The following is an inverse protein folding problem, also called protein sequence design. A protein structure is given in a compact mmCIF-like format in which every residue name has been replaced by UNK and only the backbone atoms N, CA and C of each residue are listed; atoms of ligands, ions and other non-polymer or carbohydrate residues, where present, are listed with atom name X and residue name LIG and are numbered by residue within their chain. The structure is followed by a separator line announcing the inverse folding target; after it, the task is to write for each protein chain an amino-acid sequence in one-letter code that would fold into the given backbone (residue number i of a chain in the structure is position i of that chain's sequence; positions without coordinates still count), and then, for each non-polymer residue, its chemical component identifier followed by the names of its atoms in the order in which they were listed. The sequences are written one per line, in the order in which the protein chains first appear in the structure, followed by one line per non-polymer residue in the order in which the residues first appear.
data_IF_469224798322
#
_entry.id   IF_469224798322
#
_cell.length_a   1.000
_cell.length_b   1.000
_cell.length_c   1.000
_cell.angle_alpha   90.00
_cell.angle_beta   90.00
_cell.angle_gamma   90.00
#
_symmetry.space_group_name_H-M   'P 1'
#
loop_
_entity.id
_entity.type
_entity.pdbx_description
1 polymer ?
#
# COMPACT_ATOMS: atom_id res chain seq x y z
N UNK A 1 20.20 -2.40 0.29
CA UNK A 1 20.41 -3.69 0.37
C UNK A 1 19.88 -4.60 -1.02
N UNK A 2 18.76 -4.45 -0.79
CA UNK A 2 18.11 -5.44 -1.93
C UNK A 2 18.23 -4.93 -3.99
N UNK A 3 18.43 -3.86 -3.50
CA UNK A 3 18.70 -3.11 -5.11
C UNK A 3 20.23 -3.35 -5.24
N UNK A 4 21.07 -3.06 -4.43
CA UNK A 4 22.71 -3.14 -4.39
C UNK A 4 22.45 -4.95 -5.22
N UNK A 5 21.95 -5.87 -4.14
CA UNK A 5 22.42 -7.29 -4.98
C UNK A 5 21.57 -7.09 -6.30
N UNK A 6 20.74 -6.83 -6.38
CA UNK A 6 19.66 -6.85 -7.74
C UNK A 6 20.87 -6.03 -8.76
N UNK A 7 21.83 -4.83 -9.10
CA UNK A 7 22.03 -4.30 -9.84
C UNK A 7 23.61 -4.89 -9.73
N UNK A 8 23.98 -5.64 -8.91
CA UNK A 8 25.62 -5.89 -8.68
C UNK A 8 24.85 -7.53 -9.70
N UNK A 9 24.10 -8.04 -9.50
CA UNK A 9 23.31 -9.54 -10.46
C UNK A 9 23.39 -9.11 -11.61
N UNK A 10 22.00 -7.88 -12.09
CA UNK A 10 22.05 -8.09 -12.96
C UNK A 10 23.41 -7.15 -14.11
N UNK A 11 24.45 -5.96 -13.56
CA UNK A 11 25.29 -5.43 -14.21
C UNK A 11 26.43 -7.12 -14.18
N UNK A 12 26.46 -8.15 -13.44
CA UNK A 12 27.27 -9.16 -13.98
C UNK A 12 26.93 -10.04 -15.27
N UNK A 13 25.87 -10.16 -15.65
CA UNK A 13 25.25 -11.01 -17.03
C UNK A 13 25.20 -10.06 -17.91
N UNK A 14 24.87 -8.60 -17.26
CA UNK A 14 25.24 -8.03 -18.77
C UNK A 14 26.35 -7.86 -18.99
N UNK A 15 27.60 -7.61 -18.33
CA UNK A 15 28.73 -8.16 -18.62
C UNK A 15 29.05 -9.39 -19.58
N UNK A 16 28.49 -10.29 -19.22
CA UNK A 16 28.99 -11.52 -19.78
C UNK A 16 27.96 -12.03 -21.13
N UNK A 17 26.56 -11.08 -21.35
CA UNK A 17 26.26 -11.47 -22.67
C UNK A 17 26.52 -10.42 -23.22
N UNK A 18 27.18 -9.35 -23.24
CA UNK A 18 27.26 -8.00 -24.16
C UNK A 18 25.95 -7.22 -24.04
N UNK A 19 25.44 -7.63 -23.42
CA UNK A 19 23.98 -6.63 -23.11
C UNK A 19 23.79 -5.24 -22.67
N UNK A 20 23.15 -4.50 -22.62
CA UNK A 20 22.81 -2.95 -21.83
C UNK A 20 22.11 -3.39 -20.92
N UNK A 21 22.21 -3.36 -19.36
CA UNK A 21 21.15 -3.19 -18.42
C UNK A 21 20.10 -3.25 -18.89
N UNK A 22 19.83 -1.80 -19.64
CA UNK A 22 18.24 -1.46 -20.36
C UNK A 22 17.93 -2.26 -20.72
N UNK A 23 18.66 -3.37 -22.10
CA UNK A 23 17.68 -4.31 -22.65
C UNK A 23 17.25 -5.63 -21.67
N UNK A 24 17.77 -5.72 -20.96
CA UNK A 24 17.46 -6.51 -19.46
C UNK A 24 16.38 -6.77 -18.73
N UNK A 25 16.01 -4.93 -18.28
CA UNK A 25 15.34 -4.52 -17.26
C UNK A 25 14.19 -4.45 -17.98
N UNK A 26 12.99 -4.87 -18.03
CA UNK A 26 11.58 -4.45 -17.74
C UNK A 26 11.40 -4.12 -16.73
N UNK A 27 10.20 -2.95 -16.25
CA UNK A 27 9.98 -2.19 -15.21
C UNK A 27 8.89 -3.50 -14.25
N UNK A 28 8.63 -3.40 -12.83
CA UNK A 28 7.43 -3.98 -11.97
C UNK A 28 7.76 -5.51 -12.55
N UNK A 29 6.37 -6.40 -12.36
CA UNK A 29 5.95 -7.78 -12.38
C UNK A 29 7.34 -8.56 -13.14
N UNK A 30 6.90 -8.04 -14.40
CA UNK A 30 8.18 -8.54 -15.47
C UNK A 30 9.60 -8.88 -14.99
N UNK A 31 9.70 -7.86 -14.80
CA UNK A 31 11.45 -7.88 -13.83
C UNK A 31 11.53 -9.12 -12.80
N UNK A 32 10.40 -9.28 -12.03
CA UNK A 32 10.52 -10.05 -11.24
C UNK A 32 10.22 -11.51 -11.47
N UNK A 33 9.66 -11.93 -12.48
CA UNK A 33 8.47 -13.17 -13.13
C UNK A 33 9.04 -13.58 -14.56
N UNK A 34 10.04 -12.30 -15.18
CA UNK A 34 10.50 -13.23 -16.66
C UNK A 34 12.09 -12.94 -16.39
N UNK A 35 12.94 -11.39 -16.19
CA UNK A 35 13.83 -11.16 -16.17
C UNK A 35 14.80 -12.22 -15.47
N UNK A 36 14.61 -11.88 -14.06
CA UNK A 36 14.87 -12.60 -12.88
C UNK A 36 15.36 -14.39 -12.96
N UNK A 37 14.46 -15.02 -13.27
CA UNK A 37 13.98 -16.48 -13.64
C UNK A 37 15.40 -16.81 -14.88
N UNK A 38 15.54 -16.33 -15.87
CA UNK A 38 16.11 -16.09 -17.13
C UNK A 38 17.58 -15.68 -16.34
N UNK A 39 17.77 -14.91 -15.45
CA UNK A 39 19.14 -14.81 -15.18
C UNK A 39 19.31 -15.70 -14.16
N UNK A 40 18.81 -16.10 -13.03
CA UNK A 40 18.87 -17.07 -12.27
C UNK A 40 19.59 -18.85 -13.15
N UNK A 41 18.76 -19.00 -14.26
CA UNK A 41 19.10 -20.10 -15.35
C UNK A 41 21.08 -20.11 -15.38
N UNK A 42 21.74 -19.20 -15.30
CA UNK A 42 22.88 -18.93 -16.32
C UNK A 42 24.22 -18.84 -14.74
N UNK A 43 23.44 -19.21 -13.21
CA UNK A 43 24.27 -19.52 -11.89
C UNK A 43 24.68 -21.04 -11.76
N UNK A 44 25.59 -21.19 -11.60
CA UNK A 44 25.46 -22.84 -10.85
C UNK A 44 24.97 -23.09 -10.00
N UNK A 45 24.19 -24.44 -10.07
CA UNK A 45 22.80 -24.42 -8.94
C UNK A 45 21.70 -23.63 -9.26
N UNK A 46 21.07 -23.61 -10.49
CA UNK A 46 20.09 -22.90 -11.23
C UNK A 46 19.28 -22.76 -9.83
N UNK A 47 18.87 -24.43 -9.98
CA UNK A 47 17.32 -24.66 -8.88
C UNK A 47 17.70 -24.15 -7.75
N UNK A 48 18.67 -24.15 -7.41
CA UNK A 48 18.71 -23.60 -5.49
C UNK A 48 18.40 -22.27 -5.31
N UNK A 49 19.01 -21.22 -6.44
CA UNK A 49 18.97 -20.34 -6.70
C UNK A 49 17.63 -19.25 -6.76
N UNK A 50 16.85 -19.74 -7.40
CA UNK A 50 15.39 -20.14 -7.97
C UNK A 50 14.59 -20.37 -6.88
N UNK A 51 14.70 -21.75 -5.90
CA UNK A 51 14.01 -21.74 -5.03
C UNK A 51 13.98 -20.40 -3.72
N UNK A 52 15.46 -20.37 -3.73
CA UNK A 52 15.64 -19.06 -2.44
C UNK A 52 15.02 -17.67 -3.09
N UNK A 53 15.05 -17.36 -4.64
CA UNK A 53 14.24 -16.35 -4.91
C UNK A 53 12.88 -16.42 -4.90
N UNK A 54 12.11 -17.35 -5.11
CA UNK A 54 10.83 -17.27 -5.05
C UNK A 54 10.25 -17.57 -4.08
N UNK A 55 11.22 -18.30 -2.97
CA UNK A 55 11.00 -18.65 -1.22
C UNK A 55 10.83 -16.85 -0.59
N UNK A 56 11.81 -15.86 -0.88
CA UNK A 56 11.91 -14.45 -0.71
C UNK A 56 10.89 -13.92 -1.30
N UNK A 57 10.25 -13.81 -2.10
CA UNK A 57 9.14 -13.40 -2.71
C UNK A 57 8.07 -13.66 -2.12
N UNK A 58 7.63 -14.97 -2.47
CA UNK A 58 6.34 -15.45 -1.17
C UNK A 58 6.26 -14.49 0.32
N UNK A 59 7.97 -14.70 1.17
CA UNK A 59 7.76 -14.37 2.28
C UNK A 59 7.77 -12.77 2.57
N UNK A 60 7.82 -12.27 1.47
CA UNK A 60 7.58 -10.75 1.30
C UNK A 60 6.06 -10.12 1.32
N UNK A 61 5.45 -11.29 0.42
CA UNK A 61 3.89 -11.18 0.10
C UNK A 61 2.98 -11.42 1.17
N UNK A 62 3.90 -12.62 2.12
CA UNK A 62 2.36 -13.40 2.76
C UNK A 62 2.82 -12.10 4.32
N UNK A 63 4.02 -11.42 4.38
CA UNK A 63 4.18 -10.66 5.43
C UNK A 63 2.71 -9.18 5.54
N UNK A 64 3.32 -9.10 4.25
CA UNK A 64 2.40 -7.40 3.54
C UNK A 64 1.11 -7.97 3.84
N UNK A 65 0.55 -9.34 3.53
CA UNK A 65 -0.98 -9.86 3.43
C UNK A 65 -1.75 -9.94 4.99
N UNK A 66 -0.37 -10.74 5.64
CA UNK A 66 -1.07 -10.59 7.40
C UNK A 66 -0.78 -9.51 7.79
N UNK A 67 -0.03 -8.64 7.88
CA UNK A 67 -0.28 -6.78 7.79
C UNK A 67 -2.06 -6.46 7.70
N UNK A 68 -2.28 -6.68 6.43
CA UNK A 68 -3.68 -5.70 5.97
C UNK A 68 -4.70 -6.72 6.26
N UNK A 69 -4.60 -7.93 6.70
CA UNK A 69 -6.15 -8.62 7.56
C UNK A 69 -5.80 -8.39 8.99
N UNK A 70 -5.28 -7.98 9.20
CA UNK A 70 -4.95 -8.01 10.76
C UNK A 70 -5.23 -6.67 11.06
N UNK A 71 -5.28 -5.64 9.86
CA UNK A 71 -5.26 -3.76 9.88
C UNK A 71 -6.69 -3.78 10.06
N UNK A 72 -7.29 -4.78 8.61
CA UNK A 72 -8.70 -4.44 8.65
C UNK A 72 -9.55 -5.18 9.51
N UNK A 73 -9.16 -7.08 10.03
CA UNK A 73 -9.77 -7.07 11.20
C UNK A 73 -10.27 -6.19 12.40
N UNK A 74 -9.34 -5.57 12.61
CA UNK A 74 -8.80 -4.97 13.70
C UNK A 74 -9.89 -3.57 13.31
N UNK A 75 -10.09 -2.98 12.24
CA UNK A 75 -10.88 -2.42 12.12
C UNK A 75 -12.35 -2.67 12.05
N UNK A 76 -12.86 -3.63 11.92
CA UNK A 76 -13.73 -4.10 11.63
C UNK A 76 -14.64 -4.45 12.90
N UNK A 77 -13.35 -4.94 13.49
CA UNK A 77 -14.19 -5.41 15.12
C UNK A 77 -14.45 -4.24 15.88
N UNK A 78 -13.53 -3.14 15.57
CA UNK A 78 -13.85 -2.22 16.81
C UNK A 78 -15.00 -0.90 15.65
N UNK A 79 -15.29 -0.75 14.54
CA UNK A 79 -16.39 -0.21 14.08
C UNK A 79 -17.23 -0.69 13.82
N UNK A 80 -17.67 -2.06 13.80
CA UNK A 80 -19.27 -2.28 14.04
C UNK A 80 -19.47 -2.95 15.66
N UNK A 81 -18.54 -2.57 16.72
CA UNK A 81 -18.69 -3.07 17.79
C UNK A 81 -19.11 -4.65 18.00
N UNK A 82 -18.15 -5.28 17.10
CA UNK A 82 -18.35 -6.91 17.18
C UNK A 82 -18.12 -7.84 18.51
N UNK A 83 -16.69 -6.89 19.12
CA UNK A 83 -16.97 -7.17 20.43
C UNK A 83 -17.45 -8.06 21.22
N UNK A 84 -19.10 -7.14 21.47
CA UNK A 84 -20.13 -7.88 22.00
C UNK A 84 -20.42 -9.24 21.36
N UNK A 85 -21.32 -9.63 20.26
CA UNK A 85 -21.32 -10.58 19.52
C UNK A 85 -20.78 -11.64 19.08
N UNK A 86 -19.16 -11.57 18.71
CA UNK A 86 -18.71 -12.69 18.37
C UNK A 86 -17.52 -12.76 18.66
N UNK A 87 -16.70 -13.86 18.71
CA UNK A 87 -15.20 -13.88 18.63
C UNK A 87 -13.98 -13.11 17.32
N UNK A 88 -12.88 -13.01 18.09
CA UNK A 88 -12.08 -12.32 16.29
C UNK A 88 -11.65 -13.14 15.33
N UNK A 89 -11.65 -14.42 15.49
CA UNK A 89 -11.55 -15.65 14.39
C UNK A 89 -12.66 -15.62 13.91
N UNK A 90 -13.76 -15.53 13.96
CA UNK A 90 -15.10 -15.79 13.31
C UNK A 90 -14.74 -14.45 11.93
N UNK A 91 -14.57 -12.77 12.69
CA UNK A 91 -14.49 -12.39 12.30
C UNK A 91 -13.44 -11.87 10.74
N UNK A 92 -12.28 -12.49 11.17
CA UNK A 92 -10.90 -12.76 10.07
C UNK A 92 -11.70 -13.68 9.17
N UNK A 93 -12.25 -14.72 10.00
CA UNK A 93 -12.45 -15.86 8.86
C UNK A 93 -13.71 -15.09 7.82
N UNK A 94 -14.27 -14.23 8.15
CA UNK A 94 -15.22 -13.88 7.31
C UNK A 94 -14.55 -12.91 6.36
N UNK A 95 -13.75 -12.05 6.23
CA UNK A 95 -12.68 -11.00 5.62
C UNK A 95 -12.09 -11.70 4.88
N UNK A 96 -11.26 -13.17 5.67
CA UNK A 96 -10.28 -13.82 4.32
C UNK A 96 -11.26 -14.42 3.55
N UNK A 97 -12.36 -15.07 3.75
CA UNK A 97 -12.92 -15.53 2.68
C UNK A 97 -14.08 -14.94 1.83
N UNK A 98 -14.10 -13.51 2.17
CA UNK A 98 -14.72 -12.38 1.24
C UNK A 98 -13.35 -12.15 -0.17
N UNK A 99 -12.44 -11.97 0.71
CA UNK A 99 -10.92 -11.60 0.09
C UNK A 99 -10.78 -12.62 -0.68
N UNK A 100 -10.95 -14.03 -0.51
CA UNK A 100 -10.81 -15.22 -1.12
C UNK A 100 -11.43 -15.15 -2.34
N UNK A 101 -12.70 -15.12 -2.24
CA UNK A 101 -13.88 -15.17 -3.31
C UNK A 101 -13.58 -13.78 -3.93
N UNK A 102 -13.16 -12.77 -3.83
CA UNK A 102 -12.61 -11.38 -4.59
C UNK A 102 -11.25 -11.50 -5.66
N UNK A 103 -10.24 -12.45 -5.08
CA UNK A 103 -9.13 -12.89 -6.03
C UNK A 103 -9.10 -13.72 -6.77
N UNK A 104 -10.45 -14.78 -6.36
CA UNK A 104 -10.56 -15.69 -7.50
C UNK A 104 -10.52 -15.13 -8.99
N UNK A 105 -11.09 -14.22 -9.17
CA UNK A 105 -11.35 -13.36 -10.66
C UNK A 105 -10.14 -13.20 -11.14
N UNK A 106 -8.74 -12.63 -10.32
CA UNK A 106 -7.84 -12.67 -10.92
C UNK A 106 -6.92 -13.16 -11.08
N UNK A 107 -7.54 -14.87 -10.47
CA UNK A 107 -6.82 -16.16 -10.95
C UNK A 107 -7.57 -16.91 -11.86
N UNK A 108 -8.17 -16.31 -13.07
CA UNK A 108 -8.64 -16.87 -14.03
C UNK A 108 -7.54 -16.49 -15.53
N UNK A 109 -7.76 -17.46 -16.54
CA UNK A 109 -6.65 -16.81 -17.54
C UNK A 109 -6.66 -15.55 -18.09
N UNK A 110 -7.69 -14.36 -17.41
CA UNK A 110 -7.32 -12.93 -17.99
C UNK A 110 -7.17 -12.49 -16.70
N UNK A 111 -7.09 -12.64 -15.83
CA UNK A 111 -6.12 -12.52 -14.22
C UNK A 111 -5.25 -11.11 -14.51
N UNK A 112 -4.17 -11.60 -14.86
CA UNK A 112 -3.28 -10.75 -15.17
C UNK A 112 -3.66 -9.33 -15.88
N UNK A 113 -4.61 -9.52 -17.19
CA UNK A 113 -4.88 -8.44 -17.95
C UNK A 113 -5.84 -7.20 -16.57
N UNK A 114 -6.54 -7.87 -16.00
CA UNK A 114 -7.04 -7.12 -14.55
C UNK A 114 -6.49 -6.97 -13.48
N UNK A 115 -5.39 -7.54 -13.36
CA UNK A 115 -4.14 -6.97 -12.67
C UNK A 115 -3.82 -5.67 -12.69
N UNK A 116 -3.18 -5.66 -14.06
CA UNK A 116 -2.39 -4.95 -14.88
C UNK A 116 -3.32 -3.47 -15.15
N UNK A 117 -5.24 -3.39 -15.12
CA UNK A 117 -4.99 -2.72 -15.14
C UNK A 117 -5.52 -1.79 -13.64
N UNK A 118 -5.49 -2.45 -12.56
CA UNK A 118 -5.86 -2.15 -11.53
C UNK A 118 -4.57 -1.50 -10.70
N UNK A 119 -3.74 -1.95 -10.70
CA UNK A 119 -2.32 -1.96 -10.41
C UNK A 119 -2.05 -0.30 -11.17
N UNK A 120 -1.99 -0.03 -12.39
CA UNK A 120 -1.94 0.77 -13.06
C UNK A 120 -2.81 2.05 -12.88
N UNK A 121 -3.77 2.22 -12.55
CA UNK A 121 -5.00 3.36 -12.65
C UNK A 121 -5.73 3.61 -10.87
N UNK A 122 -5.64 2.34 -10.13
CA UNK A 122 -6.48 2.18 -8.99
C UNK A 122 -5.03 2.95 -8.14
N UNK A 123 -3.98 1.39 -7.90
CA UNK A 123 -3.25 1.38 -6.71
C UNK A 123 -2.54 2.91 -6.30
N UNK A 124 -1.47 2.70 -7.22
CA UNK A 124 -1.13 4.68 -6.69
C UNK A 124 -1.81 5.71 -6.21
N UNK A 125 -2.70 6.06 -7.57
CA UNK A 125 -3.61 7.44 -6.71
C UNK A 125 -4.35 7.35 -5.32
N UNK A 126 -4.88 5.89 -5.72
CA UNK A 126 -5.30 5.63 -3.80
C UNK A 126 -4.90 5.70 -3.01
N UNK A 127 -3.36 5.30 -2.79
CA UNK A 127 -2.72 5.01 -1.70
C UNK A 127 -2.49 6.41 -1.42
N UNK A 128 -2.23 7.23 -2.67
CA UNK A 128 -0.93 8.22 -2.13
C UNK A 128 -2.28 9.35 -1.58
N UNK A 129 -3.12 9.31 -1.86
CA UNK A 129 -5.03 10.26 -1.69
C UNK A 129 -4.82 9.64 -0.38
N UNK A 130 -5.12 8.06 0.18
CA UNK A 130 -5.41 8.07 1.87
C UNK A 130 -4.45 8.33 2.70
N UNK A 131 -3.04 8.18 2.56
CA UNK A 131 -1.86 9.12 3.04
C UNK A 131 -2.02 10.72 2.87
N UNK A 132 -2.79 11.30 2.20
CA UNK A 132 -2.43 12.52 2.33
C UNK A 132 -3.78 12.97 3.48
N UNK A 133 -4.75 12.47 3.25
CA UNK A 133 -6.12 12.45 4.11
C UNK A 133 -5.37 12.31 5.24
N UNK A 134 -5.05 10.75 5.74
CA UNK A 134 -4.22 10.21 6.97
C UNK A 134 -3.56 11.67 7.29
N UNK A 135 -2.57 12.23 6.87
CA UNK A 135 -1.55 12.98 7.64
C UNK A 135 -2.46 14.58 7.85
N UNK A 136 -3.43 14.92 6.41
CA UNK A 136 -4.08 15.60 7.30
C UNK A 136 -5.36 15.53 8.14
N UNK A 137 -5.70 15.12 8.41
CA UNK A 137 -6.61 14.67 9.64
C UNK A 137 -5.88 14.10 11.08
N UNK A 138 -4.33 13.86 11.21
CA UNK A 138 -3.45 14.00 12.33
C UNK A 138 -2.76 15.60 12.78
N UNK A 139 -2.46 15.99 11.85
CA UNK A 139 -1.99 17.33 11.92
C UNK A 139 -2.95 18.22 12.00
N UNK A 140 -4.42 18.50 11.41
CA UNK A 140 -5.27 19.43 11.55
C UNK A 140 -6.33 19.28 11.74
N UNK A 141 -7.15 18.14 12.00
CA UNK A 141 -8.23 17.89 12.38
C UNK A 141 -7.79 17.40 14.19
N UNK A 142 -7.21 16.69 14.19
CA UNK A 142 -6.85 16.27 15.26
C UNK A 142 -6.02 17.16 16.75
N UNK A 143 -4.99 17.43 15.62
CA UNK A 143 -3.79 18.66 15.87
C UNK A 143 -2.42 17.38 16.89
N UNK A 144 -1.11 17.80 16.03
CA UNK A 144 -0.36 16.88 16.84
C UNK A 144 0.01 17.45 18.26
N UNK A 145 -0.28 18.18 18.79
CA UNK A 145 -0.19 18.49 20.00
C UNK A 145 -0.89 17.61 20.82
N UNK A 146 -1.79 17.26 21.09
CA UNK A 146 -2.60 16.58 21.33
C UNK A 146 -2.45 14.87 21.27
N UNK A 147 -1.91 14.61 20.26
CA UNK A 147 -1.37 13.49 19.95
C UNK A 147 0.05 13.24 20.43
N UNK A 148 0.60 14.43 21.11
CA UNK A 148 1.69 14.57 21.68
C UNK A 148 1.88 13.79 23.27
N UNK A 149 0.50 14.84 23.90
CA UNK A 149 -0.09 14.49 24.98
C UNK A 149 -0.09 12.96 24.93
N UNK A 150 -1.33 12.74 24.27
CA UNK A 150 -1.40 11.23 25.08
C UNK A 150 -0.55 10.25 24.09
N UNK A 151 0.50 10.24 23.52
CA UNK A 151 2.06 9.65 23.42
C UNK A 151 2.92 9.64 24.85
N UNK A 152 2.56 10.97 25.07
CA UNK A 152 3.94 10.98 26.49
C UNK A 152 3.16 10.12 27.77
N UNK A 153 1.58 10.38 27.87
CA UNK A 153 1.00 9.58 28.50
C UNK A 153 1.18 7.88 28.64
N UNK A 154 1.27 7.72 27.30
CA UNK A 154 1.26 6.04 27.20
C UNK A 154 2.71 5.68 27.53
N UNK A 155 3.79 6.02 26.78
CA UNK A 155 5.12 5.79 26.61
C UNK A 155 6.41 6.72 27.40
N UNK A 156 5.83 7.55 28.10
CA UNK A 156 6.88 8.76 28.60
C UNK A 156 7.13 9.04 27.30
N UNK A 157 7.27 9.13 26.13
CA UNK A 157 8.32 10.08 25.10
C UNK A 157 7.26 11.22 24.19
N UNK A 158 8.00 11.85 24.03
CA UNK A 158 7.49 13.56 23.55
C UNK A 158 7.61 13.61 21.78
N UNK A 159 7.30 13.96 21.17
CA UNK A 159 7.40 14.33 19.69
C UNK A 159 8.37 15.14 19.57
N UNK A 160 10.09 14.77 18.94
CA UNK A 160 10.56 15.39 18.29
C UNK A 160 10.23 16.87 17.87
N UNK A 161 10.10 18.24 18.28
CA UNK A 161 9.95 19.50 17.52
C UNK A 161 10.17 19.22 16.04
N UNK A 162 11.65 18.92 15.77
CA UNK A 162 11.95 18.83 14.04
C UNK A 162 10.66 17.99 13.23
N UNK A 163 10.64 16.91 13.49
CA UNK A 163 9.51 15.80 13.19
C UNK A 163 8.05 16.49 12.88
N UNK A 164 7.07 17.32 14.14
CA UNK A 164 6.55 17.88 13.97
C UNK A 164 6.50 18.70 13.15
N UNK A 165 7.50 19.54 12.93
CA UNK A 165 7.66 20.56 11.83
C UNK A 165 7.76 19.78 10.40
N UNK A 166 8.39 19.01 10.14
CA UNK A 166 8.26 17.78 8.93
C UNK A 166 7.44 17.88 8.43
N UNK A 167 6.62 17.08 9.55
CA UNK A 167 5.02 16.25 9.01
C UNK A 167 3.90 17.19 8.74
N UNK A 168 4.14 18.42 9.21
CA UNK A 168 3.07 19.84 8.34
C UNK A 168 3.32 20.22 7.47
N UNK A 169 4.64 20.62 7.27
CA UNK A 169 5.55 21.49 6.92
C UNK A 169 5.88 20.93 5.28
N UNK A 170 6.70 19.98 5.61
CA UNK A 170 7.27 19.02 3.98
C UNK A 170 6.88 18.03 3.89
N UNK A 171 6.63 17.30 4.78
CA UNK A 171 5.28 15.75 4.04
C UNK A 171 4.26 16.16 3.60
N UNK A 172 3.49 17.14 3.94
CA UNK A 172 1.87 16.99 3.62
C UNK A 172 1.68 17.90 2.03
N UNK A 173 2.70 19.00 2.41
CA UNK A 173 2.61 19.70 0.80
C UNK A 173 3.20 18.29 -0.41
N UNK A 174 4.71 17.87 0.15
CA UNK A 174 5.09 17.27 -0.75
C UNK A 174 4.32 16.12 -1.33
N UNK A 175 3.29 15.22 -0.38
CA UNK A 175 2.30 14.24 -0.62
C UNK A 175 1.12 14.68 -1.96
N UNK A 176 0.77 16.18 -0.88
CA UNK A 176 0.17 16.83 -2.08
C UNK A 176 0.62 17.70 -3.44
N UNK A 177 1.94 17.55 -3.22
CA UNK A 177 2.00 18.29 -5.36
C UNK A 177 2.48 16.81 -5.99
N UNK A 178 2.78 15.58 -5.14
CA UNK A 178 2.90 14.22 -5.61
C UNK A 178 1.40 13.62 -6.39
N UNK A 179 0.57 14.09 -5.37
CA UNK A 179 -0.63 13.69 -5.68
C UNK A 179 -1.76 14.24 -6.80
N UNK A 180 -1.22 15.40 -7.16
CA UNK A 180 -1.63 16.42 -7.64
C UNK A 180 -0.94 15.93 -9.20
N UNK A 181 0.15 15.63 -9.01
CA UNK A 181 1.22 15.57 -10.62
C UNK A 181 0.06 13.93 -10.88
N UNK A 182 0.41 12.98 -10.10
CA UNK A 182 -0.36 12.05 -10.25
C UNK A 182 -1.92 11.64 -10.91
N UNK A 183 -2.44 12.81 -10.88
CA UNK A 183 -3.83 12.67 -10.97
C UNK A 183 -3.74 13.51 -12.87
N UNK A 184 -2.56 14.61 -12.62
CA UNK A 184 -2.63 15.11 -13.80
C UNK A 184 -2.18 14.04 -14.80
N UNK A 185 -1.50 13.44 -14.52
CA UNK A 185 -0.29 12.31 -15.57
C UNK A 185 -2.05 11.53 -15.97
N UNK A 186 -2.98 10.91 -15.11
CA UNK A 186 -3.97 10.26 -15.32
C UNK A 186 -4.86 11.18 -16.13
N UNK A 187 -4.92 11.98 -15.91
CA UNK A 187 -6.12 12.82 -17.03
C UNK A 187 -5.68 13.65 -18.38
N UNK A 188 -3.91 14.03 -18.11
CA UNK A 188 -3.71 14.62 -19.61
C UNK A 188 -2.74 13.16 -20.83
N UNK A 189 -2.50 12.08 -20.12
CA UNK A 189 -1.85 10.68 -20.58
C UNK A 189 -2.74 10.54 -21.67
N UNK A 190 -3.19 10.70 -23.04
CA UNK A 190 -3.80 9.63 -23.67
C UNK A 190 -3.62 8.39 -24.12
N UNK A 191 -3.78 7.57 -23.29
CA UNK A 191 -4.00 6.15 -23.28
C UNK A 191 -4.53 5.54 -24.86
N UNK A 192 -3.69 4.26 -25.75
CA UNK A 192 -4.41 3.55 -26.26
C UNK A 192 -5.56 2.59 -26.01
N UNK A 193 -6.16 2.82 -24.55
CA UNK A 193 -6.72 1.67 -24.05
C UNK A 193 -7.85 1.94 -24.19
N UNK A 194 -8.88 1.25 -24.41
CA UNK A 194 -10.63 1.53 -24.20
C UNK A 194 -11.05 1.90 -22.99
N UNK A 195 -11.89 2.82 -23.67
CA UNK A 195 -12.54 3.88 -22.83
C UNK A 195 -12.91 3.33 -21.34
N UNK A 196 -13.93 2.14 -21.53
CA UNK A 196 -14.32 1.11 -20.44
C UNK A 196 -12.87 1.14 -18.99
N UNK A 197 -11.55 0.75 -19.48
CA UNK A 197 -10.84 0.58 -18.52
C UNK A 197 -10.60 1.23 -17.40
N UNK A 198 -10.07 2.67 -18.04
CA UNK A 198 -9.78 4.42 -17.52
C UNK A 198 -11.28 4.42 -16.56
N UNK A 199 -12.61 4.27 -16.99
CA UNK A 199 -13.69 4.57 -16.15
C UNK A 199 -13.49 3.51 -14.88
N UNK A 200 -13.69 2.20 -14.68
CA UNK A 200 -12.62 1.25 -14.48
C UNK A 200 -12.03 1.63 -13.05
N UNK A 201 -10.91 2.64 -13.78
CA UNK A 201 -9.79 2.95 -12.92
C UNK A 201 -10.35 3.79 -12.20
N UNK A 202 -10.77 4.79 -12.76
CA UNK A 202 -11.24 6.29 -12.15
C UNK A 202 -12.33 6.13 -10.94
N UNK A 203 -13.37 4.86 -11.12
CA UNK A 203 -14.26 4.52 -10.55
C UNK A 203 -13.65 3.75 -8.96
N UNK A 204 -12.31 3.30 -9.37
CA UNK A 204 -11.99 2.88 -7.77
C UNK A 204 -11.04 3.72 -7.41
N UNK A 205 -10.33 5.26 -8.05
CA UNK A 205 -10.08 6.01 -6.99
C UNK A 205 -11.09 7.10 -6.46
N UNK A 206 -12.26 6.67 -6.93
CA UNK A 206 -13.02 7.62 -6.06
C UNK A 206 -13.82 6.89 -4.53
N UNK A 207 -13.40 5.72 -4.80
CA UNK A 207 -13.86 4.76 -3.29
C UNK A 207 -13.18 5.44 -2.10
N UNK A 208 -11.94 5.64 -1.95
CA UNK A 208 -10.96 6.36 -0.83
C UNK A 208 -11.63 7.31 -0.47
N UNK A 209 -11.97 8.18 -1.63
CA UNK A 209 -12.27 9.72 -1.60
C UNK A 209 -14.15 10.13 -0.94
N UNK A 210 -14.84 9.18 -1.25
CA UNK A 210 -15.71 8.76 -1.04
C UNK A 210 -15.65 8.31 0.63
N UNK A 211 -15.31 7.56 0.98
CA UNK A 211 -15.24 6.86 2.30
C UNK A 211 -14.39 7.84 2.86
N UNK A 212 -13.69 8.73 3.09
CA UNK A 212 -13.10 10.06 3.70
C UNK A 212 -14.18 10.98 3.62
N UNK A 213 -14.97 11.18 2.91
CA UNK A 213 -16.47 12.50 3.29
C UNK A 213 -17.27 11.44 4.02
N UNK A 214 -17.57 10.67 3.61
CA UNK A 214 -18.44 9.88 4.63
C UNK A 214 -18.01 9.55 6.02
N UNK A 215 -16.97 9.07 6.21
CA UNK A 215 -15.89 9.62 7.86
C UNK A 215 -16.47 11.35 8.26
N UNK A 216 -15.96 11.93 7.48
CA UNK A 216 -16.09 13.86 7.99
C UNK A 216 -17.61 13.97 8.15
N UNK A 217 -18.38 13.43 7.45
CA UNK A 217 -19.98 13.37 8.38
C UNK A 217 -20.40 12.95 9.31
N UNK A 218 -19.79 11.80 9.64
CA UNK A 218 -19.87 10.56 10.62
C UNK A 218 -19.39 11.52 11.90
N UNK A 219 -20.04 12.74 12.78
CA UNK A 219 -19.33 13.31 13.53
C UNK A 219 -19.55 12.59 14.63
N UNK A 220 -18.72 11.77 14.95
CA UNK A 220 -17.90 11.09 16.44
C UNK A 220 -17.30 12.03 16.85
N UNK A 221 -17.69 12.47 18.15
CA UNK A 221 -17.42 13.49 19.28
C UNK A 221 -16.00 12.88 19.14
N UNK A 222 -14.80 13.68 18.86
CA UNK A 222 -13.65 13.13 19.58
C UNK A 222 -13.60 13.39 20.64
N UNK A 223 -13.40 12.35 21.90
CA UNK A 223 -13.38 12.76 23.23
C UNK A 223 -12.05 13.51 23.46
N UNK A 224 -12.74 14.80 24.02
CA UNK A 224 -10.93 15.12 24.83
C UNK A 224 -9.90 14.38 24.91
N UNK A 225 -8.52 15.09 25.05
CA UNK A 225 -7.65 14.01 25.31
C UNK A 225 -7.88 13.58 26.93
N UNK A 226 -8.22 14.24 27.93
CA UNK A 226 -8.98 14.15 29.23
C UNK A 226 -9.65 13.10 29.47
N UNK A 227 -11.00 13.14 28.56
CA UNK A 227 -11.47 11.87 28.47
C UNK A 227 -11.60 10.74 28.37
N UNK A 228 -10.19 10.64 27.51
CA UNK A 228 -9.67 9.13 26.99
C UNK A 228 -8.79 8.62 27.88
N UNK A 229 -7.84 9.90 28.92
CA UNK A 229 -6.97 9.55 30.05
C UNK A 229 -8.11 8.98 31.14
N UNK A 230 -9.06 9.46 31.19
CA UNK A 230 -10.16 8.80 32.39
C UNK A 230 -11.44 8.14 32.60
N UNK A 231 -11.36 7.31 30.77
CA UNK A 231 -11.80 6.57 30.66
C UNK A 231 -10.93 4.97 30.70
N UNK A 232 -9.88 4.81 31.39
CA UNK A 232 -9.14 3.83 31.35
C UNK A 232 -8.72 3.56 32.41
#
# INVERSE_FOLDING_TARGET
MGAIAIFTFLGHIAHKEGKTVKEITSGGLDLAFIAYPGLITTLSMPNFWSFLFFLMLLLIGVDTVIGLIDFESAFAWDFFQLRKKMKKQYVVLIIVGSLFFTDIFLATNNGWYYFVLISKHAGGITVIFTLFAEIYCIAFVFGLDKLEALMHHRTGETIPKPFKFSLKYLTLPLIGIIFCISVYREFAVQTNEPTWQIWVGRFLISIPIASCLIGFCIKRKTPTAEALVQRQ
#
